data_IF_639185654607
#
_entry.id   IF_639185654607
#
_cell.length_a   1.000
_cell.length_b   1.000
_cell.length_c   1.000
_cell.angle_alpha   90.00
_cell.angle_beta   90.00
_cell.angle_gamma   90.00
#
_symmetry.space_group_name_H-M   'P 1'
#
loop_
_entity.id
_entity.type
_entity.pdbx_description
1 polymer ?
#
# COMPACT_ATOMS: atom_id res chain seq x y z
N UNK A 1 53.52 -59.58 3.55
CA UNK A 1 53.52 -60.30 5.27
C UNK A 1 52.49 -59.90 6.10
N UNK A 2 51.41 -60.28 6.42
CA UNK A 2 50.73 -60.76 7.72
C UNK A 2 50.69 -59.63 8.64
N UNK A 3 49.31 -59.29 9.70
CA UNK A 3 48.21 -60.09 10.09
C UNK A 3 47.70 -58.87 10.99
N UNK A 4 46.33 -59.08 10.93
CA UNK A 4 45.63 -58.60 12.27
C UNK A 4 45.66 -58.15 13.87
N UNK A 5 44.64 -57.40 13.67
CA UNK A 5 43.74 -57.17 15.08
C UNK A 5 43.79 -56.80 16.12
N UNK A 6 42.44 -55.71 16.01
CA UNK A 6 41.40 -55.22 17.11
C UNK A 6 41.77 -54.42 18.01
N UNK A 7 40.69 -53.72 18.11
CA UNK A 7 40.59 -52.78 19.11
C UNK A 7 39.53 -51.86 19.52
N UNK A 8 39.00 -51.51 19.02
CA UNK A 8 37.31 -50.41 19.61
C UNK A 8 37.60 -49.13 20.61
N UNK A 9 37.76 -47.72 20.40
CA UNK A 9 36.66 -46.91 20.69
C UNK A 9 37.13 -45.27 20.26
N UNK A 10 36.01 -44.78 20.00
CA UNK A 10 35.58 -43.33 19.81
C UNK A 10 36.36 -42.21 20.32
N UNK A 11 36.50 -41.23 19.19
CA UNK A 11 36.91 -40.02 19.81
C UNK A 11 35.80 -39.19 20.41
N UNK A 12 36.46 -38.28 21.37
CA UNK A 12 36.27 -37.39 21.49
C UNK A 12 36.88 -36.59 22.81
N UNK A 13 38.03 -36.00 21.97
CA UNK A 13 39.17 -35.04 22.84
C UNK A 13 39.36 -33.56 22.63
N UNK A 14 39.42 -32.67 23.58
CA UNK A 14 39.82 -31.12 23.77
C UNK A 14 39.09 -30.06 23.09
N UNK A 15 39.37 -29.08 23.24
CA UNK A 15 38.37 -28.27 24.58
C UNK A 15 38.16 -27.67 24.61
N UNK A 16 37.22 -26.90 25.59
CA UNK A 16 36.10 -26.14 25.85
C UNK A 16 37.54 -24.62 25.85
N UNK A 17 37.43 -23.01 24.93
CA UNK A 17 37.79 -22.18 25.48
C UNK A 17 37.42 -21.38 24.08
N UNK A 18 36.22 -20.71 24.29
CA UNK A 18 35.85 -18.97 23.99
C UNK A 18 34.46 -18.96 23.28
N UNK A 19 33.63 -18.07 23.80
CA UNK A 19 32.37 -17.89 24.15
C UNK A 19 31.82 -18.05 25.21
N UNK A 20 32.37 -17.02 26.40
CA UNK A 20 31.36 -16.59 27.16
C UNK A 20 31.56 -14.83 27.32
N UNK A 21 30.85 -14.55 26.37
CA UNK A 21 30.04 -12.93 26.82
C UNK A 21 29.13 -12.96 25.51
N UNK A 22 28.14 -13.72 25.97
CA UNK A 22 26.56 -13.06 25.05
C UNK A 22 25.67 -13.52 25.83
N UNK A 23 25.16 -12.12 27.13
CA UNK A 23 24.24 -12.35 27.95
C UNK A 23 22.60 -12.25 26.97
N UNK A 24 22.08 -13.51 27.49
CA UNK A 24 21.22 -14.29 27.05
C UNK A 24 20.31 -13.98 28.14
N UNK A 25 19.51 -12.99 27.95
CA UNK A 25 18.42 -12.25 29.20
C UNK A 25 17.73 -13.41 29.72
N UNK A 26 17.71 -14.05 31.00
CA UNK A 26 16.92 -14.67 31.68
C UNK A 26 15.83 -14.87 31.04
N UNK A 27 14.66 -15.97 30.75
CA UNK A 27 13.26 -16.57 30.94
C UNK A 27 13.08 -16.08 32.42
N UNK A 28 11.79 -16.01 32.56
CA UNK A 28 11.40 -16.23 34.32
C UNK A 28 10.00 -17.61 34.08
N UNK A 29 10.54 -18.40 35.14
CA UNK A 29 10.11 -19.67 35.21
C UNK A 29 8.51 -19.04 35.95
N UNK A 30 7.40 -19.56 34.62
CA UNK A 30 6.28 -19.12 35.21
C UNK A 30 5.55 -20.00 35.80
N UNK A 31 5.63 -20.57 36.74
CA UNK A 31 4.82 -21.56 37.94
C UNK A 31 3.78 -20.85 38.08
N UNK A 32 2.49 -20.53 37.89
CA UNK A 32 1.21 -19.82 38.76
C UNK A 32 0.02 -20.67 37.61
N UNK A 33 -0.93 -21.46 38.65
CA UNK A 33 -2.04 -22.69 37.96
C UNK A 33 -2.63 -21.58 37.50
N UNK A 34 -3.79 -22.52 36.40
CA UNK A 34 -4.48 -21.88 35.30
C UNK A 34 -5.82 -21.76 36.30
N UNK A 35 -6.39 -20.26 36.15
CA UNK A 35 -7.93 -19.82 36.60
C UNK A 35 -8.71 -19.59 35.06
N UNK A 36 -9.39 -20.36 35.10
CA UNK A 36 -10.09 -20.31 33.73
C UNK A 36 -11.06 -19.43 33.99
N UNK A 37 -10.84 -18.50 34.33
CA UNK A 37 -11.89 -17.03 34.73
C UNK A 37 -11.42 -15.76 34.41
N UNK A 38 -10.88 -15.18 33.54
CA UNK A 38 -10.27 -13.76 33.34
C UNK A 38 -10.54 -13.55 31.62
N UNK A 39 -11.52 -12.01 31.66
CA UNK A 39 -11.59 -11.48 30.30
C UNK A 39 -10.02 -11.50 30.20
N UNK A 40 -9.83 -12.11 28.82
CA UNK A 40 -8.84 -11.84 28.07
C UNK A 40 -8.52 -10.08 27.98
N UNK A 41 -8.08 -8.95 29.01
CA UNK A 41 -7.59 -7.99 29.25
C UNK A 41 -6.65 -8.11 29.98
N UNK A 42 -5.07 -7.72 29.16
CA UNK A 42 -3.74 -8.23 29.69
C UNK A 42 -3.44 -7.25 30.86
N UNK A 43 -2.56 -7.45 31.70
CA UNK A 43 -1.77 -6.63 32.91
C UNK A 43 -1.11 -5.66 32.02
N UNK A 44 -1.53 -4.51 33.19
CA UNK A 44 -1.46 -2.65 32.91
C UNK A 44 -0.02 -2.61 32.89
N UNK A 45 0.56 -1.54 32.07
CA UNK A 45 2.16 -0.64 32.16
C UNK A 45 3.17 -0.78 31.88
N UNK A 46 3.49 -1.74 31.02
CA UNK A 46 4.12 -1.61 29.73
C UNK A 46 4.29 -2.01 28.18
N UNK A 47 2.41 -2.39 28.12
CA UNK A 47 2.11 -2.56 27.38
C UNK A 47 1.62 -2.29 26.18
N UNK A 48 1.54 -0.76 25.55
CA UNK A 48 0.72 0.28 24.99
C UNK A 48 1.53 -0.10 23.21
N UNK A 49 2.42 -1.05 23.57
CA UNK A 49 3.22 -1.44 21.91
C UNK A 49 1.88 -2.40 21.15
N UNK A 50 2.16 -2.29 20.09
CA UNK A 50 0.99 -3.36 19.52
C UNK A 50 1.73 -4.66 19.64
N UNK A 51 1.03 -5.76 19.47
CA UNK A 51 1.39 -7.03 19.80
C UNK A 51 2.18 -7.83 18.42
N UNK A 52 1.95 -6.82 17.39
CA UNK A 52 2.52 -7.32 15.82
C UNK A 52 3.81 -6.19 16.10
N UNK A 53 4.92 -6.83 15.57
CA UNK A 53 6.69 -6.22 15.43
C UNK A 53 6.25 -5.24 14.30
N UNK A 54 5.63 -5.79 13.20
CA UNK A 54 5.75 -4.39 11.53
C UNK A 54 4.98 -3.82 12.22
N UNK A 55 3.73 -3.51 13.40
CA UNK A 55 3.06 -2.23 13.49
C UNK A 55 3.42 -1.42 14.46
N UNK A 56 4.53 -2.27 15.37
CA UNK A 56 5.24 -1.58 16.71
C UNK A 56 6.34 -1.00 16.01
N UNK A 57 7.39 -1.07 15.00
CA UNK A 57 8.11 -0.27 14.26
C UNK A 57 7.78 0.55 13.40
N UNK A 58 6.27 0.25 12.80
CA UNK A 58 6.18 1.76 12.01
C UNK A 58 5.23 2.57 12.36
N UNK A 59 4.57 2.47 13.41
CA UNK A 59 3.22 3.41 13.86
C UNK A 59 3.59 3.77 15.29
N UNK A 60 4.26 5.34 15.80
CA UNK A 60 4.16 5.47 17.23
C UNK A 60 2.82 5.17 18.05
N UNK A 61 3.40 4.62 19.58
CA UNK A 61 2.20 4.95 20.64
C UNK A 61 1.74 5.85 20.80
N UNK A 62 2.31 7.08 20.63
CA UNK A 62 1.88 7.98 21.39
C UNK A 62 1.82 9.09 20.22
N UNK A 63 0.39 9.89 20.52
CA UNK A 63 0.26 11.02 19.35
C UNK A 63 -0.29 12.31 20.44
N UNK A 64 0.25 13.09 19.79
CA UNK A 64 0.11 14.75 19.80
C UNK A 64 -1.00 15.21 19.51
N UNK A 65 -1.71 15.60 20.17
CA UNK A 65 -3.25 16.08 20.40
C UNK A 65 -2.97 17.74 20.14
N UNK A 66 -1.97 17.91 20.15
CA UNK A 66 -2.36 19.62 19.86
C UNK A 66 -2.11 20.10 18.33
N UNK A 67 -1.51 18.81 17.45
CA UNK A 67 -1.66 18.95 16.20
C UNK A 67 -2.73 19.10 15.04
N UNK A 68 -2.56 20.34 14.09
CA UNK A 68 -4.16 20.26 13.75
C UNK A 68 -4.37 19.16 12.48
N UNK A 69 -5.31 18.39 11.97
CA UNK A 69 -5.26 17.65 11.54
C UNK A 69 -6.56 18.49 10.32
N UNK A 70 -7.76 19.39 10.64
CA UNK A 70 -8.49 19.96 9.58
C UNK A 70 -7.94 21.05 9.29
N UNK A 71 -7.55 21.35 8.07
CA UNK A 71 -6.82 22.93 8.00
C UNK A 71 -8.02 22.68 6.09
N UNK A 72 -7.02 24.11 5.66
CA UNK A 72 -7.74 24.65 4.48
C UNK A 72 -7.20 24.27 3.40
N UNK A 73 -5.91 23.80 3.87
CA UNK A 73 -4.84 23.26 3.01
C UNK A 73 -5.13 21.42 2.75
N UNK A 74 -5.06 20.39 3.88
CA UNK A 74 -5.79 19.52 3.97
C UNK A 74 -6.80 18.96 2.85
N UNK A 75 -8.12 20.21 2.94
CA UNK A 75 -9.08 19.60 2.72
C UNK A 75 -8.95 19.97 1.40
N UNK A 76 -8.26 21.32 0.84
CA UNK A 76 -8.11 21.64 -0.72
C UNK A 76 -7.51 20.64 -1.61
N UNK A 77 -6.31 20.08 -1.10
CA UNK A 77 -5.41 18.85 -1.67
C UNK A 77 -6.66 17.90 -1.77
N UNK A 78 -7.59 17.53 -0.83
CA UNK A 78 -8.06 15.72 -0.63
C UNK A 78 -9.36 16.38 -1.80
N UNK A 79 -9.71 17.24 -1.69
CA UNK A 79 -10.81 17.52 -2.83
C UNK A 79 -10.07 17.61 -4.00
N UNK A 80 -9.13 17.97 -4.31
CA UNK A 80 -8.45 18.18 -5.52
C UNK A 80 -8.25 16.64 -5.97
N UNK A 81 -7.78 16.07 -5.23
CA UNK A 81 -7.28 14.49 -5.61
C UNK A 81 -8.55 13.23 -5.53
N UNK A 82 -9.68 14.04 -4.95
CA UNK A 82 -10.74 13.20 -5.17
C UNK A 82 -11.44 13.71 -6.54
N UNK A 83 -11.12 14.60 -7.33
CA UNK A 83 -11.28 14.67 -8.45
C UNK A 83 -10.74 14.11 -9.53
N UNK A 84 -9.57 14.02 -9.41
CA UNK A 84 -7.95 13.55 -9.83
C UNK A 84 -8.33 11.76 -9.97
N UNK A 85 -8.43 11.19 -8.66
CA UNK A 85 -8.39 9.81 -8.68
C UNK A 85 -9.60 9.29 -9.27
N UNK A 86 -11.17 9.00 -9.43
CA UNK A 86 -11.64 8.42 -9.83
C UNK A 86 -12.72 9.23 -11.06
N UNK A 87 -11.73 10.58 -11.19
CA UNK A 87 -11.89 10.40 -12.92
C UNK A 87 -11.29 9.46 -13.71
N UNK A 88 -10.03 9.43 -13.52
CA UNK A 88 -8.90 8.52 -13.91
C UNK A 88 -9.55 6.94 -13.97
N UNK A 89 -9.60 6.84 -13.07
CA UNK A 89 -9.90 5.17 -12.53
C UNK A 89 -11.26 5.03 -13.71
N UNK A 90 -12.30 5.74 -13.60
CA UNK A 90 -13.58 5.96 -14.19
C UNK A 90 -13.26 5.69 -16.03
N UNK A 91 -12.44 6.42 -16.32
CA UNK A 91 -11.88 6.56 -17.41
C UNK A 91 -11.38 5.86 -18.10
N UNK A 92 -10.47 4.94 -17.51
CA UNK A 92 -9.54 3.50 -18.09
C UNK A 92 -10.92 2.63 -17.86
N UNK A 93 -11.48 2.57 -17.08
CA UNK A 93 -12.45 1.07 -16.63
C UNK A 93 -12.46 0.29 -17.41
N UNK A 94 -13.51 0.78 -18.84
CA UNK A 94 -13.69 0.46 -19.84
C UNK A 94 -12.82 -0.23 -20.98
N UNK A 95 -11.36 0.03 -20.72
CA UNK A 95 -10.74 -0.30 -21.33
C UNK A 95 -10.32 -2.08 -21.07
N UNK A 96 -9.30 -2.82 -22.46
CA UNK A 96 -8.94 -4.23 -21.73
C UNK A 96 -7.88 -4.33 -20.91
N UNK A 97 -6.72 -3.05 -20.92
CA UNK A 97 -6.70 -3.29 -19.78
C UNK A 97 -6.37 -2.19 -19.09
N UNK A 98 -7.18 -2.21 -17.54
CA UNK A 98 -8.04 -1.08 -16.98
C UNK A 98 -6.62 -0.58 -16.25
N UNK A 99 -6.67 0.91 -15.95
CA UNK A 99 -5.43 1.28 -15.24
C UNK A 99 -6.16 1.98 -14.11
N UNK A 100 -5.93 1.95 -13.15
CA UNK A 100 -6.25 2.78 -11.89
C UNK A 100 -4.71 3.40 -11.11
N UNK A 101 -5.41 4.58 -10.64
CA UNK A 101 -3.91 5.29 -10.43
C UNK A 101 -3.96 4.93 -8.98
N UNK A 102 -2.62 4.20 -8.39
CA UNK A 102 -2.44 3.09 -7.29
C UNK A 102 -2.07 4.40 -6.22
N UNK A 103 -2.77 4.12 -4.66
CA UNK A 103 -2.43 4.92 -3.89
C UNK A 103 -1.09 5.74 -3.03
N UNK A 104 0.12 5.31 -3.94
CA UNK A 104 1.26 5.54 -3.66
C UNK A 104 1.68 6.97 -4.35
N UNK A 105 1.14 6.61 -5.56
CA UNK A 105 1.57 7.75 -6.44
C UNK A 105 0.70 8.92 -5.42
N UNK A 106 -0.72 9.26 -5.03
CA UNK A 106 -1.55 9.71 -4.46
C UNK A 106 -0.88 10.03 -3.23
N UNK A 107 -0.21 9.92 -2.60
CA UNK A 107 0.80 9.82 -1.51
C UNK A 107 1.39 11.01 -1.52
N UNK A 108 2.32 10.38 -2.81
CA UNK A 108 3.44 11.40 -3.14
C UNK A 108 2.56 12.89 -4.03
N UNK A 109 1.80 12.36 -4.39
CA UNK A 109 0.54 14.22 -4.99
C UNK A 109 0.60 14.66 -3.72
N UNK A 110 -0.14 14.27 -2.83
CA UNK A 110 -0.46 14.96 -2.13
C UNK A 110 0.13 15.79 -1.12
N UNK A 111 1.27 15.21 -0.73
CA UNK A 111 2.71 15.58 -0.33
C UNK A 111 3.12 16.88 -0.76
N UNK A 112 3.28 16.31 -2.29
CA UNK A 112 3.73 17.73 -2.92
C UNK A 112 2.81 19.05 -3.09
N UNK A 113 1.41 18.54 -3.17
CA UNK A 113 0.40 19.61 -2.73
C UNK A 113 0.54 20.64 -1.57
N UNK A 114 0.20 19.55 -0.36
CA UNK A 114 0.73 19.96 0.48
C UNK A 114 1.71 21.23 1.18
N UNK A 115 3.26 20.76 0.80
CA UNK A 115 4.39 21.20 0.93
C UNK A 115 4.10 22.59 -0.52
N UNK A 116 3.94 22.63 -1.30
CA UNK A 116 3.13 23.79 -2.30
C UNK A 116 2.58 24.58 -1.70
N UNK A 117 1.00 24.33 -0.79
CA UNK A 117 0.65 25.28 -0.82
C UNK A 117 1.05 25.78 0.81
N UNK A 118 1.94 24.88 1.65
CA UNK A 118 2.63 25.86 2.52
C UNK A 118 3.62 26.96 2.32
N UNK A 119 4.17 26.59 1.28
CA UNK A 119 4.52 27.63 0.63
C UNK A 119 4.04 28.90 -0.03
N UNK A 120 2.98 28.98 -0.27
CA UNK A 120 2.31 29.85 -1.15
C UNK A 120 1.28 30.50 -0.44
N UNK A 121 0.48 29.71 0.09
CA UNK A 121 -0.37 29.96 1.49
C UNK A 121 -0.28 30.85 2.38
N UNK A 122 -0.37 32.45 2.64
CA UNK A 122 -0.43 33.45 3.28
C UNK A 122 -0.57 33.38 4.91
N UNK A 123 -0.14 33.02 6.23
CA UNK A 123 -0.46 33.08 7.27
C UNK A 123 -1.37 32.95 8.27
N UNK A 124 -2.51 34.41 7.47
CA UNK A 124 -3.49 34.85 7.95
C UNK A 124 -4.06 35.49 7.20
N UNK A 125 -5.73 35.31 6.69
CA UNK A 125 -6.13 36.07 5.94
C UNK A 125 -7.64 36.29 6.81
N UNK A 126 -7.86 37.86 6.27
CA UNK A 126 -9.22 38.07 7.18
C UNK A 126 -9.37 37.67 8.56
N UNK A 127 -8.13 37.72 9.53
CA UNK A 127 -8.22 37.31 11.15
C UNK A 127 -8.73 35.69 11.03
N UNK A 128 -8.14 34.90 10.07
CA UNK A 128 -8.61 33.69 10.08
C UNK A 128 -7.23 32.94 9.69
N UNK A 129 -5.89 32.22 10.72
CA UNK A 129 -5.06 31.76 10.58
C UNK A 129 -5.21 30.46 9.52
N UNK A 130 -4.91 30.45 8.15
CA UNK A 130 -5.24 29.98 7.46
C UNK A 130 -3.91 28.89 7.03
N UNK A 131 -2.62 29.58 7.39
CA UNK A 131 -1.72 28.49 6.89
C UNK A 131 -0.82 28.06 8.45
N UNK A 132 -1.31 27.18 9.41
CA UNK A 132 -0.84 26.82 10.65
C UNK A 132 0.90 26.41 9.91
N UNK A 133 2.09 26.51 9.98
CA UNK A 133 3.55 25.78 8.97
C UNK A 133 3.54 24.69 10.04
N UNK A 134 3.98 23.91 10.52
CA UNK A 134 5.04 22.95 9.17
C UNK A 134 3.70 22.46 8.67
N UNK A 135 3.67 21.78 7.11
CA UNK A 135 2.98 20.36 6.52
C UNK A 135 2.68 19.17 7.82
N UNK A 136 1.54 18.82 8.50
CA UNK A 136 2.12 17.84 9.14
C UNK A 136 1.20 16.68 8.74
N UNK A 137 1.69 15.27 9.12
CA UNK A 137 1.43 14.01 9.03
C UNK A 137 -0.17 14.14 9.14
N UNK A 138 -0.39 14.69 9.84
CA UNK A 138 -2.08 14.66 9.99
C UNK A 138 -2.94 15.05 9.59
N UNK A 139 -2.56 16.06 8.52
CA UNK A 139 -2.98 16.58 7.33
C UNK A 139 -2.85 16.16 5.98
N UNK A 140 -1.55 15.77 6.21
CA UNK A 140 -1.22 14.80 4.81
C UNK A 140 -2.04 13.55 5.09
N UNK A 141 -2.15 12.87 6.26
CA UNK A 141 -3.10 11.43 6.14
C UNK A 141 -4.53 11.94 6.04
N UNK A 142 -4.94 12.85 6.16
CA UNK A 142 -6.70 13.49 6.13
C UNK A 142 -7.06 13.52 4.78
N UNK A 143 -5.91 14.23 4.00
CA UNK A 143 -5.97 14.36 2.87
C UNK A 143 -5.77 13.69 1.51
N UNK A 144 -4.88 12.15 2.14
CA UNK A 144 -4.68 10.43 1.36
C UNK A 144 -6.05 10.03 1.98
N UNK A 145 -6.98 9.78 3.12
CA UNK A 145 -7.76 9.52 3.15
C UNK A 145 -9.22 9.66 2.61
N UNK A 146 -9.06 11.36 1.96
CA UNK A 146 -9.96 11.66 1.31
C UNK A 146 -10.03 11.19 -0.09
N UNK A 147 -9.10 11.16 -0.65
CA UNK A 147 -8.50 10.22 -1.48
C UNK A 147 -8.94 9.03 -2.00
N UNK A 148 -8.46 8.36 -1.16
CA UNK A 148 -9.01 6.59 -0.71
C UNK A 148 -10.60 6.20 -0.80
N UNK A 149 -11.16 7.21 -0.66
CA UNK A 149 -12.55 7.21 -0.37
C UNK A 149 -13.18 7.35 -1.44
N UNK A 150 -12.31 7.67 -2.55
CA UNK A 150 -12.94 7.63 -3.78
C UNK A 150 -11.95 6.56 -5.19
N UNK A 151 -11.87 5.47 -4.07
CA UNK A 151 -10.99 4.50 -5.15
C UNK A 151 -12.16 3.70 -6.11
N UNK A 152 -11.30 3.96 -7.27
CA UNK A 152 -11.94 2.79 -8.10
C UNK A 152 -13.52 3.49 -8.82
N UNK A 153 -14.15 2.53 -9.90
CA UNK A 153 -15.21 2.48 -10.22
C UNK A 153 -15.82 2.17 -9.36
N UNK A 154 -17.16 2.81 -8.82
CA UNK A 154 -18.18 2.63 -8.34
C UNK A 154 -18.91 1.77 -8.76
N UNK A 155 -19.33 0.19 -7.51
CA UNK A 155 -20.41 -0.46 -8.57
C UNK A 155 -21.46 -0.44 -9.42
N UNK A 156 -22.33 0.79 -8.45
CA UNK A 156 -23.06 1.45 -8.95
C UNK A 156 -22.99 2.38 -10.64
N UNK A 157 -21.87 2.67 -10.74
CA UNK A 157 -22.42 2.74 -12.45
C UNK A 157 -21.90 1.58 -13.49
N UNK A 158 -21.27 0.55 -12.54
CA UNK A 158 -21.03 -1.13 -13.36
C UNK A 158 -22.72 -1.59 -13.50
N UNK A 159 -23.29 -1.18 -12.50
CA UNK A 159 -24.87 -2.07 -12.56
C UNK A 159 -25.61 -0.81 -13.60
N UNK A 160 -25.32 0.36 -12.99
CA UNK A 160 -26.30 1.00 -14.63
C UNK A 160 -25.48 0.62 -16.12
N UNK A 161 -24.70 0.75 -16.15
CA UNK A 161 -24.09 -0.02 -17.35
C UNK A 161 -24.31 -1.00 -18.06
N UNK A 162 -24.58 -2.29 -17.04
CA UNK A 162 -25.61 -3.55 -17.43
C UNK A 162 -26.63 -3.37 -17.81
N UNK A 163 -27.14 -2.71 -16.93
CA UNK A 163 -28.51 -2.38 -17.55
C UNK A 163 -29.01 -1.59 -18.37
N UNK A 164 -28.30 -0.69 -19.11
CA UNK A 164 -28.13 -0.40 -20.24
C UNK A 164 -27.78 -1.09 -21.52
N UNK A 165 -26.93 -1.80 -21.48
CA UNK A 165 -25.85 -2.61 -22.14
C UNK A 165 -27.02 -3.57 -22.50
N UNK A 166 -27.41 -4.22 -21.56
CA UNK A 166 -27.88 -5.80 -21.22
C UNK A 166 -29.49 -6.39 -21.32
N UNK A 167 -30.07 -4.76 -20.79
CA UNK A 167 -31.26 -4.98 -20.75
C UNK A 167 -32.17 -3.57 -21.13
N UNK A 168 -31.24 -2.65 -22.40
CA UNK A 168 -31.81 -1.89 -22.83
C UNK A 168 -32.80 -0.82 -21.95
N UNK A 169 -32.49 -1.03 -20.75
CA UNK A 169 -33.25 0.05 -20.11
C UNK A 169 -32.20 1.31 -19.76
N UNK A 170 -33.36 2.80 -20.40
CA UNK A 170 -32.71 4.05 -19.76
C UNK A 170 -32.93 4.41 -18.61
N UNK A 171 -32.03 4.26 -17.65
CA UNK A 171 -32.34 5.46 -16.00
C UNK A 171 -32.32 6.66 -16.31
N UNK A 172 -33.09 7.26 -15.68
CA UNK A 172 -32.88 9.08 -15.85
C UNK A 172 -31.19 9.38 -15.08
N UNK A 173 -30.78 10.46 -15.76
CA UNK A 173 -29.70 10.83 -14.94
C UNK A 173 -30.01 11.03 -13.32
N UNK A 174 -31.03 11.83 -13.61
CA UNK A 174 -31.60 12.16 -11.77
C UNK A 174 -31.43 11.09 -10.96
N UNK A 175 -32.30 10.17 -11.23
CA UNK A 175 -31.94 8.84 -10.61
C UNK A 175 -31.13 8.39 -10.63
N UNK A 176 -30.33 7.79 -11.14
CA UNK A 176 -29.26 7.62 -11.06
C UNK A 176 -28.22 8.42 -10.50
N UNK A 177 -28.01 9.08 -10.15
CA UNK A 177 -27.30 10.75 -9.10
C UNK A 177 -27.87 10.14 -7.51
N UNK A 178 -28.93 9.80 -7.71
CA UNK A 178 -29.88 9.52 -6.36
C UNK A 178 -28.98 7.81 -5.73
N UNK A 179 -28.73 7.59 -7.06
CA UNK A 179 -29.05 5.79 -6.44
C UNK A 179 -27.78 5.99 -6.05
N UNK A 180 -26.49 6.33 -6.48
CA UNK A 180 -24.91 6.74 -6.75
C UNK A 180 -25.11 6.89 -5.07
N UNK A 181 -25.73 8.00 -4.67
CA UNK A 181 -25.50 8.86 -3.10
C UNK A 181 -26.02 7.92 -2.47
N UNK A 182 -26.98 7.02 -2.64
CA UNK A 182 -28.21 6.12 -1.62
C UNK A 182 -26.91 5.11 -1.33
N UNK A 183 -26.12 4.55 -2.44
CA UNK A 183 -25.73 3.43 -2.00
C UNK A 183 -24.25 3.71 -1.31
N UNK A 184 -23.63 4.99 -1.63
CA UNK A 184 -22.66 5.39 -0.93
C UNK A 184 -22.54 5.79 0.54
N UNK A 185 -23.80 6.32 0.69
CA UNK A 185 -24.24 6.82 2.37
C UNK A 185 -24.58 4.95 3.01
N UNK A 186 -24.95 4.65 2.65
CA UNK A 186 -25.06 3.42 2.77
C UNK A 186 -23.81 2.51 3.07
N UNK A 187 -22.99 2.58 2.17
CA UNK A 187 -21.44 1.75 2.79
C UNK A 187 -21.27 2.09 4.04
N UNK A 188 -20.69 3.60 4.07
CA UNK A 188 -20.25 4.70 5.05
C UNK A 188 -21.04 4.40 6.32
N UNK A 189 -22.32 3.85 6.59
CA UNK A 189 -23.47 3.37 7.50
C UNK A 189 -22.84 2.67 7.95
N UNK A 190 -22.66 1.91 6.98
CA UNK A 190 -22.33 0.04 7.60
C UNK A 190 -20.71 -0.05 8.17
N UNK A 191 -20.03 0.67 7.12
CA UNK A 191 -18.30 1.34 8.23
C UNK A 191 -18.52 1.82 9.11
N UNK A 192 -19.43 2.60 9.99
CA UNK A 192 -19.12 3.41 10.49
C UNK A 192 -19.75 2.26 12.21
N UNK A 193 -20.62 1.52 11.91
CA UNK A 193 -21.24 0.08 12.84
C UNK A 193 -20.15 -0.57 12.88
N UNK A 194 -19.69 -0.94 12.31
CA UNK A 194 -18.51 -2.19 12.22
C UNK A 194 -16.90 -1.81 12.29
N UNK A 195 -16.58 -0.24 12.26
CA UNK A 195 -16.03 0.44 13.47
C UNK A 195 -15.29 -0.37 14.72
N UNK A 196 -16.55 -0.38 15.52
CA UNK A 196 -16.52 -1.27 17.13
C UNK A 196 -15.27 -2.26 16.60
N UNK A 197 -15.67 -3.32 16.09
CA UNK A 197 -15.20 -4.64 15.83
C UNK A 197 -13.84 -4.83 15.10
N UNK A 198 -13.98 -4.08 13.96
CA UNK A 198 -13.13 -4.53 12.87
C UNK A 198 -11.56 -3.23 12.71
N UNK A 199 -11.90 -2.41 14.13
CA UNK A 199 -11.01 -0.99 14.20
C UNK A 199 -10.34 -1.29 15.35
N UNK A 200 -11.17 -1.24 16.87
CA UNK A 200 -10.61 -1.10 18.02
C UNK A 200 -9.96 -1.94 18.58
N UNK A 201 -10.16 -3.37 17.82
CA UNK A 201 -9.61 -4.76 19.01
C UNK A 201 -7.96 -4.18 18.35
N UNK A 202 -6.89 -4.05 18.96
CA UNK A 202 -5.48 -4.47 18.68
C UNK A 202 -5.30 -5.79 18.01
N UNK A 203 -5.91 -6.64 17.97
CA UNK A 203 -5.66 -7.66 17.28
C UNK A 203 -5.47 -8.28 15.65
N UNK A 204 -6.61 -7.25 15.24
CA UNK A 204 -6.95 -6.84 14.15
C UNK A 204 -5.85 -6.08 13.33
N UNK A 205 -5.16 -6.28 12.01
CA UNK A 205 -4.20 -5.65 11.36
C UNK A 205 -4.36 -5.83 10.18
N UNK A 206 -4.16 -4.62 9.19
CA UNK A 206 -5.18 -3.96 8.48
C UNK A 206 -3.57 -3.96 7.39
N UNK A 207 -2.91 -4.81 6.77
CA UNK A 207 -1.43 -4.83 5.72
C UNK A 207 -1.60 -3.80 4.78
N UNK A 208 -2.45 -3.43 4.06
CA UNK A 208 -2.45 -2.88 3.27
C UNK A 208 -2.53 -1.30 3.94
N UNK A 209 -3.02 -1.24 4.80
CA UNK A 209 -3.19 0.79 5.30
C UNK A 209 -1.66 0.54 6.42
N UNK A 210 -1.49 -0.61 6.67
CA UNK A 210 0.26 -0.15 7.17
C UNK A 210 0.89 0.29 6.54
N UNK A 211 0.89 -0.09 5.27
CA UNK A 211 2.04 -0.04 4.04
C UNK A 211 1.61 1.69 3.62
N UNK A 212 0.60 2.12 3.70
CA UNK A 212 -0.28 3.39 3.49
C UNK A 212 0.89 4.39 4.52
N UNK A 213 0.51 4.24 5.86
CA UNK A 213 1.12 4.84 7.01
C UNK A 213 2.29 4.96 7.15
N UNK A 214 3.29 3.36 7.15
CA UNK A 214 4.97 3.96 6.50
C UNK A 214 5.54 4.36 5.70
N UNK A 215 4.64 4.75 4.60
CA UNK A 215 4.98 5.73 3.29
C UNK A 215 4.77 7.43 4.04
N UNK A 216 3.75 7.31 4.74
CA UNK A 216 3.16 9.04 5.02
C UNK A 216 4.20 9.28 5.98
N UNK A 217 4.52 8.11 7.15
CA UNK A 217 5.77 8.70 7.99
C UNK A 217 6.87 8.71 7.62
N UNK A 218 7.61 7.94 6.36
CA UNK A 218 8.99 7.57 5.99
C UNK A 218 9.51 9.08 5.10
N UNK A 219 8.03 9.98 4.95
CA UNK A 219 8.09 11.07 3.86
C UNK A 219 8.09 12.27 4.65
N UNK A 220 7.63 12.40 6.36
CA UNK A 220 7.41 13.16 6.87
C UNK A 220 8.45 13.41 8.11
N UNK A 221 9.24 11.97 8.42
CA UNK A 221 10.56 11.98 8.99
C UNK A 221 11.62 12.19 8.14
N UNK A 222 11.78 13.52 7.83
CA UNK A 222 12.80 14.06 7.01
C UNK A 222 14.16 14.34 8.27
N UNK A 223 14.58 13.12 8.78
CA UNK A 223 15.26 13.23 9.60
C UNK A 223 17.19 13.21 9.10
N UNK A 224 17.69 14.28 8.56
CA UNK A 224 18.42 14.54 7.66
C UNK A 224 19.72 13.98 8.51
N UNK A 225 19.85 13.48 9.92
CA UNK A 225 20.68 13.35 10.67
C UNK A 225 20.93 11.69 9.66
N UNK A 226 19.97 10.89 9.54
CA UNK A 226 20.05 9.46 9.44
C UNK A 226 20.98 9.44 7.77
N UNK A 227 20.73 10.36 6.80
CA UNK A 227 20.96 10.40 5.48
C UNK A 227 23.31 10.52 5.69
N UNK A 228 23.26 10.86 6.47
CA UNK A 228 24.71 10.76 6.86
C UNK A 228 25.13 9.70 7.18
N UNK A 229 24.57 8.41 7.32
CA UNK A 229 24.90 7.05 7.95
C UNK A 229 24.79 5.99 6.60
N UNK A 230 23.78 6.23 5.75
CA UNK A 230 23.54 5.24 4.69
C UNK A 230 24.55 5.54 2.81
N UNK A 231 24.95 4.45 2.89
CA UNK A 231 25.22 4.47 1.55
C UNK A 231 25.47 5.12 0.77
N UNK A 232 23.91 5.46 0.51
CA UNK A 232 22.86 5.92 -0.98
C UNK A 232 23.02 7.21 -0.45
N UNK A 233 23.74 8.50 -1.20
CA UNK A 233 24.08 9.52 -0.72
C UNK A 233 22.47 10.66 -1.79
N UNK A 234 21.70 10.34 -2.25
CA UNK A 234 20.70 10.46 -2.93
C UNK A 234 19.46 10.73 -2.64
N UNK A 235 18.96 11.64 -2.06
CA UNK A 235 17.52 12.32 -1.60
C UNK A 235 16.28 11.22 -1.88
N UNK A 236 15.96 10.88 -1.23
CA UNK A 236 14.44 10.16 -1.59
C UNK A 236 13.45 10.69 -2.66
N UNK A 237 13.11 11.90 -3.29
CA UNK A 237 12.74 12.96 -3.88
C UNK A 237 13.54 12.65 -5.29
N UNK A 238 14.81 13.06 -5.18
CA UNK A 238 15.43 12.88 -6.44
C UNK A 238 15.53 11.61 -7.10
N UNK A 239 15.18 10.25 -6.53
CA UNK A 239 15.51 9.05 -6.53
C UNK A 239 13.75 8.75 -7.45
N UNK A 240 12.82 9.21 -7.02
CA UNK A 240 11.13 9.60 -7.23
C UNK A 240 11.38 9.60 -8.80
N UNK A 241 11.89 11.09 -9.03
CA UNK A 241 11.85 11.80 -10.07
C UNK A 241 12.71 11.09 -11.15
N UNK A 242 13.35 10.25 -10.90
CA UNK A 242 14.56 9.55 -11.68
C UNK A 242 13.61 8.12 -12.07
N UNK A 243 13.22 7.42 -11.24
CA UNK A 243 12.50 6.03 -11.57
C UNK A 243 11.18 6.57 -12.07
N UNK A 244 10.38 7.99 -12.06
CA UNK A 244 9.30 8.71 -13.16
C UNK A 244 9.79 8.69 -14.70
N UNK A 245 10.97 9.12 -14.71
CA UNK A 245 11.42 9.67 -15.78
C UNK A 245 11.56 7.98 -16.92
N UNK A 246 12.06 7.29 -16.17
CA UNK A 246 12.63 5.75 -16.71
C UNK A 246 11.75 5.20 -16.63
N UNK A 247 10.51 5.58 -16.17
CA UNK A 247 9.08 4.49 -16.58
C UNK A 247 8.38 5.40 -17.19
N UNK A 248 8.51 6.97 -17.49
CA UNK A 248 7.76 7.48 -18.81
C UNK A 248 8.26 7.10 -19.78
N UNK A 249 9.84 6.51 -19.97
CA UNK A 249 11.04 6.60 -20.76
C UNK A 249 10.57 4.90 -21.62
N UNK A 250 10.10 4.30 -20.31
CA UNK A 250 10.10 2.71 -20.69
C UNK A 250 8.68 2.49 -21.37
N UNK A 251 7.95 3.21 -20.82
CA UNK A 251 6.39 3.05 -21.43
C UNK A 251 5.80 3.05 -22.68
N UNK A 252 7.24 3.98 -23.78
CA UNK A 252 7.03 4.23 -25.05
C UNK A 252 7.89 3.07 -25.74
N UNK A 253 8.47 2.02 -24.84
CA UNK A 253 9.56 1.13 -25.50
C UNK A 253 8.86 -0.43 -26.07
N UNK A 254 8.31 -0.65 -24.84
CA UNK A 254 6.61 -1.94 -25.43
C UNK A 254 5.66 -1.27 -26.20
N UNK A 255 5.56 -0.50 -25.99
CA UNK A 255 3.92 0.57 -26.65
C UNK A 255 4.58 1.04 -27.39
N UNK A 256 5.53 1.35 -28.27
CA UNK A 256 5.63 1.71 -29.73
C UNK A 256 6.96 1.18 -30.24
N UNK A 257 7.85 0.63 -29.64
CA UNK A 257 8.89 0.46 -30.64
C UNK A 257 9.52 -0.79 -30.74
N UNK A 258 8.52 -1.87 -30.06
CA UNK A 258 8.87 -2.98 -30.07
C UNK A 258 7.71 -4.02 -29.11
N UNK A 259 6.28 -4.07 -30.02
CA UNK A 259 4.98 -4.31 -29.31
C UNK A 259 5.50 -5.80 -28.97
N UNK A 260 6.49 -6.54 -29.42
CA UNK A 260 6.43 -7.94 -29.35
C UNK A 260 7.41 -8.57 -27.60
N UNK A 261 7.95 -7.03 -27.08
CA UNK A 261 8.27 -7.49 -25.89
C UNK A 261 6.71 -6.98 -24.87
N UNK A 262 6.08 -6.64 -25.43
CA UNK A 262 4.36 -6.44 -24.20
C UNK A 262 3.98 -7.67 -23.90
N UNK A 263 4.16 -8.71 -24.73
CA UNK A 263 3.69 -10.46 -24.14
C UNK A 263 4.74 -10.98 -25.36
N UNK A 264 5.55 -11.76 -24.47
CA UNK A 264 6.90 -12.33 -25.36
C UNK A 264 6.08 -13.65 -24.85
N UNK A 265 5.90 -14.98 -25.57
CA UNK A 265 5.60 -16.45 -25.33
C UNK A 265 5.89 -17.32 -26.43
N UNK A 266 7.41 -17.61 -25.26
CA UNK A 266 8.41 -19.03 -26.39
C UNK A 266 7.38 -19.95 -26.92
N UNK A 267 6.32 -20.61 -26.66
CA UNK A 267 5.50 -21.52 -26.43
C UNK A 267 4.86 -20.90 -27.95
N UNK A 268 4.05 -20.11 -27.75
CA UNK A 268 3.51 -19.47 -29.30
C UNK A 268 4.40 -19.30 -30.14
N UNK A 269 5.59 -19.34 -30.31
CA UNK A 269 6.63 -18.98 -31.32
C UNK A 269 6.82 -20.06 -32.00
N UNK A 270 7.00 -20.98 -31.37
CA UNK A 270 7.56 -22.54 -31.67
C UNK A 270 6.28 -23.13 -32.34
N UNK A 271 5.18 -22.54 -32.22
CA UNK A 271 3.78 -23.31 -32.96
C UNK A 271 2.80 -22.81 -32.80
N UNK A 272 3.05 -21.57 -33.86
CA UNK A 272 1.83 -20.23 -34.19
C UNK A 272 0.53 -20.57 -34.48
N UNK A 273 0.24 -21.71 -35.14
CA UNK A 273 -1.26 -22.66 -35.41
C UNK A 273 -1.74 -23.27 -34.58
N UNK A 274 -0.95 -23.96 -33.21
CA UNK A 274 -1.55 -24.36 -32.51
C UNK A 274 -2.55 -23.56 -31.45
N UNK A 275 -3.76 -24.18 -31.82
CA UNK A 275 -5.22 -23.73 -30.73
C UNK A 275 -5.11 -23.74 -29.23
N UNK A 276 -4.43 -25.12 -28.94
CA UNK A 276 -4.33 -25.78 -27.58
C UNK A 276 -3.07 -24.70 -26.89
N UNK A 277 -1.92 -24.62 -27.52
CA UNK A 277 -0.58 -23.58 -27.22
C UNK A 277 -1.29 -22.27 -27.52
N UNK A 278 -2.03 -21.46 -27.94
CA UNK A 278 -2.18 -20.05 -27.93
C UNK A 278 -3.27 -19.80 -26.84
N UNK A 279 -4.51 -20.87 -26.28
CA UNK A 279 -5.01 -20.82 -25.75
C UNK A 279 -4.32 -20.93 -24.07
N UNK A 280 -3.29 -21.64 -24.02
CA UNK A 280 -2.96 -21.70 -22.28
C UNK A 280 -1.58 -20.38 -22.18
N UNK A 281 -0.70 -20.27 -23.43
CA UNK A 281 0.16 -19.39 -23.34
C UNK A 281 0.31 -17.95 -24.20
N UNK A 282 -1.04 -17.66 -25.04
CA UNK A 282 -0.74 -16.69 -26.03
C UNK A 282 -1.40 -15.39 -25.20
N UNK A 283 -1.30 -14.55 -25.79
CA UNK A 283 -1.82 -13.43 -24.97
C UNK A 283 -3.07 -12.91 -24.69
N UNK A 284 -3.96 -13.49 -25.74
CA UNK A 284 -5.59 -13.52 -25.40
C UNK A 284 -6.22 -14.63 -24.55
N UNK A 285 -5.02 -15.59 -23.93
CA UNK A 285 -4.61 -16.95 -23.20
C UNK A 285 -5.12 -16.91 -21.69
N UNK A 286 -4.67 -18.36 -20.99
CA UNK A 286 -4.13 -17.78 -19.77
C UNK A 286 -2.56 -17.33 -19.43
N UNK A 287 -2.06 -16.92 -20.47
CA UNK A 287 -0.89 -16.85 -20.48
C UNK A 287 0.28 -17.24 -19.53
N UNK A 288 0.20 -18.65 -19.85
CA UNK A 288 1.13 -19.51 -18.47
C UNK A 288 2.45 -18.94 -19.56
N UNK A 289 3.87 -19.03 -18.75
CA UNK A 289 4.91 -19.19 -19.24
C UNK A 289 4.79 -17.67 -20.62
N UNK A 290 4.27 -16.87 -20.74
CA UNK A 290 4.40 -15.77 -21.24
C UNK A 290 4.93 -14.93 -20.22
N UNK A 291 6.20 -14.35 -21.09
CA UNK A 291 6.81 -12.83 -20.23
C UNK A 291 6.20 -11.74 -20.99
N UNK A 292 5.80 -10.83 -19.51
CA UNK A 292 5.36 -9.82 -19.77
C UNK A 292 6.66 -8.84 -20.18
N UNK A 293 6.55 -7.60 -20.67
CA UNK A 293 7.84 -6.52 -19.86
C UNK A 293 6.82 -5.15 -20.07
N UNK A 294 5.85 -5.72 -20.81
CA UNK A 294 5.28 -3.82 -19.84
C UNK A 294 4.31 -4.07 -18.84
N UNK A 295 4.78 -2.73 -18.43
CA UNK A 295 4.32 -2.50 -16.90
C UNK A 295 3.00 -2.91 -16.70
N UNK A 296 1.96 -2.17 -17.02
CA UNK A 296 0.45 -1.69 -17.55
C UNK A 296 -0.03 -3.30 -17.28
N UNK A 297 0.36 -3.91 -18.42
CA UNK A 297 -0.22 -5.20 -18.29
C UNK A 297 0.21 -6.03 -16.68
N UNK A 298 1.38 -5.78 -16.07
CA UNK A 298 1.55 -6.16 -14.29
C UNK A 298 0.19 -5.83 -13.62
N UNK A 299 0.55 -4.46 -13.51
CA UNK A 299 -0.61 -3.67 -12.80
C UNK A 299 -1.67 -3.40 -12.82
N UNK A 300 -2.41 -3.64 -14.24
CA UNK A 300 -3.66 -3.83 -14.59
C UNK A 300 -4.94 -4.70 -13.76
N UNK A 301 -3.55 -6.37 -13.47
CA UNK A 301 -4.22 -7.41 -12.19
C UNK A 301 -4.03 -7.24 -11.15
N UNK A 302 -2.62 -6.92 -11.19
CA UNK A 302 -1.94 -6.79 -9.82
C UNK A 302 -2.39 -4.90 -9.13
N UNK A 303 -3.08 -5.62 -7.65
CA UNK A 303 -3.36 -4.06 -6.87
C UNK A 303 -2.37 -3.60 -6.53
N UNK A 304 -1.27 -4.14 -6.24
CA UNK A 304 -0.29 -3.64 -5.66
C UNK A 304 1.51 -4.41 -6.58
N UNK A 305 1.93 -3.45 -6.64
CA UNK A 305 3.25 -3.38 -7.40
C UNK A 305 4.31 -4.34 -6.77
N UNK A 306 3.93 -4.75 -5.78
CA UNK A 306 4.60 -5.32 -4.52
C UNK A 306 4.15 -6.48 -3.97
#
# INVERSE_FOLDING_TARGET
MTNNNNGYKNLDDTPSQTIESMNLRSIPDNNSETDANTPLLGPTNDNQQSPYEEVAINVPNHDDPTVLCLTFRSVFAGILLIFIKPFTDQLFYLRTLPLSLDIGIIILLSFMIGKFLEKILPEKVFNMTVNPKPFSVKEHTLAVIMAMSADGTHYTVQAIAVQRVYYNYYLHHFNAIIFMITFQLFALSIAGILKRYLVWPGAMIWPKTLMTCCVIRTLHNEDETELNQSRWTMSRFKFFWLMLLFQFLWYWFPGYIFPLLASFSFVCMIAPNNLIFSQITGANGLSIGALQFDWNAWVSFLDSPI
#
